data_IF_202959969214
#
_entry.id   IF_202959969214
#
_cell.length_a   1.000
_cell.length_b   1.000
_cell.length_c   1.000
_cell.angle_alpha   90.00
_cell.angle_beta   90.00
_cell.angle_gamma   90.00
#
_symmetry.space_group_name_H-M   'P 1'
#
loop_
_entity.id
_entity.type
_entity.pdbx_description
1 polymer ?
#
# COMPACT_ATOMS: atom_id res chain seq x y z
N UNK A 1 107.71 29.70 -19.84
CA UNK A 1 107.01 28.35 -19.92
C UNK A 1 105.68 28.30 -19.16
N UNK A 2 106.03 29.20 -17.61
CA UNK A 2 104.75 29.18 -16.50
C UNK A 2 103.63 29.58 -17.31
N UNK A 3 103.65 31.05 -17.96
CA UNK A 3 102.56 31.96 -18.20
C UNK A 3 101.13 31.41 -19.10
N UNK A 4 101.90 30.60 -19.98
CA UNK A 4 100.61 29.83 -20.61
C UNK A 4 99.91 28.93 -20.55
N UNK A 5 100.88 28.13 -19.51
CA UNK A 5 100.01 27.10 -18.25
C UNK A 5 99.17 27.25 -17.84
N UNK A 6 99.37 29.02 -17.35
CA UNK A 6 98.19 29.39 -16.18
C UNK A 6 97.15 29.49 -16.77
N UNK A 7 97.21 30.52 -18.51
CA UNK A 7 96.24 30.80 -18.89
C UNK A 7 95.21 29.31 -19.57
N UNK A 8 96.07 28.34 -20.47
CA UNK A 8 95.64 27.12 -20.51
C UNK A 8 94.77 26.56 -19.26
N UNK A 9 95.37 26.55 -18.26
CA UNK A 9 94.49 26.02 -16.82
C UNK A 9 93.07 26.85 -16.23
N UNK A 10 93.21 28.13 -16.63
CA UNK A 10 91.85 29.53 -16.29
C UNK A 10 90.82 29.26 -17.34
N UNK A 11 91.13 28.51 -18.53
CA UNK A 11 90.37 28.32 -19.43
C UNK A 11 90.03 27.35 -19.85
N UNK A 12 90.65 26.16 -18.88
CA UNK A 12 89.84 24.77 -18.89
C UNK A 12 88.76 24.80 -17.63
N UNK A 13 89.71 25.21 -16.66
CA UNK A 13 89.02 25.67 -15.17
C UNK A 13 86.85 26.33 -15.78
N UNK A 14 87.04 27.52 -16.65
CA UNK A 14 85.95 28.18 -17.23
C UNK A 14 85.13 27.61 -17.84
N UNK A 15 85.93 27.05 -18.69
CA UNK A 15 85.04 25.85 -19.90
C UNK A 15 84.29 24.88 -19.03
N UNK A 16 84.91 24.00 -17.99
CA UNK A 16 84.28 22.73 -16.87
C UNK A 16 83.10 23.47 -16.25
N UNK A 17 83.66 24.80 -15.63
CA UNK A 17 82.26 25.51 -14.70
C UNK A 17 81.43 25.90 -15.35
N UNK A 18 81.48 25.99 -16.37
CA UNK A 18 80.27 26.79 -17.90
C UNK A 18 79.58 25.44 -17.65
N UNK A 19 79.74 24.61 -18.20
CA UNK A 19 79.36 23.30 -18.23
C UNK A 19 78.66 22.53 -17.66
N UNK A 20 79.52 22.44 -16.57
CA UNK A 20 78.89 22.10 -14.76
C UNK A 20 77.12 23.00 -14.26
N UNK A 21 77.89 24.47 -14.93
CA UNK A 21 76.47 25.38 -13.92
C UNK A 21 75.38 25.18 -15.47
N UNK A 22 75.46 25.17 -17.13
CA UNK A 22 74.73 24.07 -18.15
C UNK A 22 74.12 23.40 -17.64
N UNK A 23 74.81 22.28 -17.28
CA UNK A 23 74.42 20.65 -17.14
C UNK A 23 73.19 21.33 -15.34
N UNK A 24 73.82 21.55 -14.77
CA UNK A 24 72.76 22.08 -13.47
C UNK A 24 71.69 22.68 -14.08
N UNK A 25 71.55 24.11 -14.54
CA UNK A 25 70.41 24.16 -15.23
C UNK A 25 69.56 23.80 -15.81
N UNK A 26 69.71 23.15 -16.93
CA UNK A 26 68.85 21.33 -17.22
C UNK A 26 68.30 21.08 -16.49
N UNK A 27 69.12 20.44 -15.42
CA UNK A 27 68.46 19.30 -14.90
C UNK A 27 67.72 20.00 -14.03
N UNK A 28 67.65 21.49 -13.45
CA UNK A 28 66.92 21.91 -12.80
C UNK A 28 65.26 22.30 -13.26
N UNK A 29 65.43 22.63 -14.71
CA UNK A 29 64.46 22.95 -15.39
C UNK A 29 63.74 21.41 -15.70
N UNK A 30 64.85 20.63 -15.89
CA UNK A 30 63.77 19.18 -16.32
C UNK A 30 62.99 18.41 -14.95
N UNK A 31 63.70 18.75 -13.71
CA UNK A 31 63.16 18.36 -12.50
C UNK A 31 61.94 19.48 -12.49
N UNK A 32 62.04 20.61 -12.49
CA UNK A 32 60.60 21.34 -12.49
C UNK A 32 59.26 21.12 -13.42
N UNK A 33 59.86 20.87 -14.85
CA UNK A 33 58.44 20.29 -15.89
C UNK A 33 57.89 19.09 -15.25
N UNK A 34 59.12 18.01 -14.56
CA UNK A 34 58.19 17.10 -14.26
C UNK A 34 57.27 17.24 -13.24
N UNK A 35 57.95 17.92 -12.27
CA UNK A 35 57.12 18.27 -10.34
C UNK A 35 56.15 19.45 -11.02
N UNK A 36 55.84 20.10 -11.73
CA UNK A 36 54.65 20.94 -12.52
C UNK A 36 53.36 19.81 -13.22
N UNK A 37 54.30 19.08 -14.06
CA UNK A 37 53.02 18.28 -14.60
C UNK A 37 52.69 17.19 -13.83
N UNK A 38 53.51 16.73 -12.66
CA UNK A 38 53.10 15.65 -11.68
C UNK A 38 51.53 16.47 -10.90
N UNK A 39 52.13 17.60 -10.54
CA UNK A 39 51.18 18.47 -9.66
C UNK A 39 49.65 18.86 -10.55
N UNK A 40 49.65 19.36 -12.01
CA UNK A 40 48.46 19.48 -12.59
C UNK A 40 48.25 17.90 -12.70
N UNK A 41 48.52 17.15 -13.19
CA UNK A 41 47.77 15.74 -13.06
C UNK A 41 47.50 15.30 -11.97
N UNK A 42 47.66 15.21 -10.88
CA UNK A 42 47.19 15.35 -9.43
C UNK A 42 45.99 15.81 -9.05
N UNK A 43 46.07 17.47 -9.10
CA UNK A 43 44.92 18.75 -8.95
C UNK A 43 44.19 17.65 -10.43
N UNK A 44 43.80 17.79 -11.43
CA UNK A 44 43.18 16.76 -12.16
C UNK A 44 42.45 15.74 -11.85
N UNK A 45 43.39 14.63 -11.44
CA UNK A 45 42.47 13.67 -10.31
C UNK A 45 41.90 13.86 -9.06
N UNK A 46 42.56 14.90 -8.40
CA UNK A 46 41.55 14.93 -7.23
C UNK A 46 40.42 15.62 -7.28
N UNK A 47 40.42 16.58 -8.43
CA UNK A 47 39.06 17.32 -8.65
C UNK A 47 38.02 16.05 -9.15
N UNK A 48 38.56 15.51 -9.98
CA UNK A 48 37.34 14.48 -10.73
C UNK A 48 36.91 13.93 -9.78
N UNK A 49 37.87 12.97 -8.94
CA UNK A 49 37.16 12.05 -7.76
C UNK A 49 36.51 13.26 -6.88
N UNK A 50 36.47 14.03 -6.75
CA UNK A 50 36.12 15.03 -5.56
C UNK A 50 34.57 15.41 -6.12
N UNK A 51 34.68 15.30 -7.60
CA UNK A 51 33.43 15.95 -8.32
C UNK A 51 32.23 14.28 -8.38
N UNK A 52 32.84 13.27 -8.52
CA UNK A 52 32.59 12.20 -8.27
C UNK A 52 31.73 11.93 -7.25
N UNK A 53 32.94 12.00 -6.08
CA UNK A 53 31.63 11.72 -4.99
C UNK A 53 30.80 12.48 -4.39
N UNK A 54 30.58 14.06 -4.81
CA UNK A 54 29.39 15.01 -5.02
C UNK A 54 28.55 14.62 -5.79
N UNK A 55 28.59 14.02 -6.59
CA UNK A 55 27.23 13.57 -8.09
C UNK A 55 26.82 11.91 -7.31
N UNK A 56 27.85 11.33 -6.75
CA UNK A 56 27.55 10.12 -5.87
C UNK A 56 26.23 10.50 -4.91
N UNK A 57 26.88 11.50 -3.55
CA UNK A 57 26.00 11.93 -2.97
C UNK A 57 24.75 12.36 -3.20
N UNK A 58 24.65 13.63 -4.33
CA UNK A 58 23.85 13.66 -4.57
C UNK A 58 22.83 12.88 -5.41
N UNK A 59 22.91 11.96 -5.59
CA UNK A 59 22.34 10.60 -6.18
C UNK A 59 21.61 10.00 -5.04
N UNK A 60 22.39 9.36 -4.24
CA UNK A 60 22.16 8.83 -3.03
C UNK A 60 20.74 10.14 -2.28
N UNK A 61 21.39 11.24 -1.94
CA UNK A 61 19.87 12.01 -1.17
C UNK A 61 18.99 11.68 -1.82
N UNK A 62 19.01 12.04 -3.47
CA UNK A 62 17.42 12.21 -3.94
C UNK A 62 16.89 10.63 -4.20
N UNK A 63 17.35 9.93 -3.89
CA UNK A 63 16.82 8.12 -4.33
C UNK A 63 16.47 8.16 -2.47
N UNK A 64 16.68 9.02 -1.26
CA UNK A 64 16.74 8.98 0.04
C UNK A 64 15.20 9.69 0.55
N UNK A 65 15.34 10.48 -0.18
CA UNK A 65 14.17 11.57 0.01
C UNK A 65 12.95 10.95 -1.11
N UNK A 66 13.14 10.36 -2.19
CA UNK A 66 11.88 10.21 -3.13
C UNK A 66 11.80 8.51 -2.09
N UNK A 67 12.49 7.99 -1.82
CA UNK A 67 12.23 7.12 -0.83
C UNK A 67 10.77 6.94 0.26
N UNK A 68 11.38 8.46 1.02
CA UNK A 68 10.63 8.55 2.30
C UNK A 68 9.75 9.42 1.73
N UNK A 69 9.34 10.13 0.11
CA UNK A 69 7.84 10.61 0.16
C UNK A 69 7.11 9.16 -0.59
N UNK A 70 7.73 8.43 -0.84
CA UNK A 70 6.58 7.03 -1.54
C UNK A 70 6.34 6.43 -0.12
N UNK A 71 7.06 6.34 0.88
CA UNK A 71 7.07 6.02 2.13
C UNK A 71 5.79 6.96 2.49
N UNK A 72 5.57 7.94 2.80
CA UNK A 72 4.44 8.89 3.50
C UNK A 72 3.69 8.69 2.27
N UNK A 73 3.40 8.72 1.15
CA UNK A 73 2.30 8.33 0.51
C UNK A 73 1.44 7.22 0.96
N UNK A 74 2.06 5.96 0.78
CA UNK A 74 1.56 4.60 1.35
C UNK A 74 1.26 4.99 2.74
N UNK A 75 1.75 4.87 3.73
CA UNK A 75 1.19 5.32 4.97
C UNK A 75 -0.13 6.19 4.66
N UNK A 76 -0.10 7.29 4.03
CA UNK A 76 -1.05 8.32 4.41
C UNK A 76 -2.44 7.64 3.41
N UNK A 77 -2.43 6.88 2.59
CA UNK A 77 -3.31 6.09 2.07
C UNK A 77 -3.53 4.99 2.99
N UNK A 78 -2.77 4.26 3.62
CA UNK A 78 -3.01 3.55 4.52
C UNK A 78 -4.01 3.73 5.82
N UNK A 79 -3.61 5.30 6.18
CA UNK A 79 -4.41 5.41 7.48
C UNK A 79 -5.58 6.03 6.57
N UNK A 80 -6.02 6.94 5.44
CA UNK A 80 -7.11 6.57 4.76
C UNK A 80 -7.88 5.35 5.16
N UNK A 81 -7.73 4.87 4.32
CA UNK A 81 -8.46 3.51 4.00
C UNK A 81 -8.64 2.81 5.23
N UNK A 82 -7.86 2.99 6.48
CA UNK A 82 -8.19 2.40 7.91
C UNK A 82 -9.31 3.18 8.30
N UNK A 83 -9.24 4.59 8.16
CA UNK A 83 -10.41 5.29 8.75
C UNK A 83 -11.46 4.92 7.80
N UNK A 84 -11.73 4.52 6.46
CA UNK A 84 -13.40 4.39 6.02
C UNK A 84 -13.52 3.20 6.68
N UNK A 85 -12.97 2.40 6.66
CA UNK A 85 -13.00 0.86 6.92
C UNK A 85 -13.87 1.25 8.84
N UNK A 86 -12.80 1.99 9.84
CA UNK A 86 -13.55 1.73 10.77
C UNK A 86 -14.94 2.98 10.94
N UNK A 87 -15.28 3.80 9.69
CA UNK A 87 -16.88 4.12 9.51
C UNK A 87 -17.35 3.45 9.05
N UNK A 88 -17.44 2.76 8.38
CA UNK A 88 -18.16 1.49 7.63
C UNK A 88 -18.53 0.62 8.79
N UNK A 89 -17.51 -0.17 9.02
CA UNK A 89 -18.16 -0.98 10.45
C UNK A 89 -18.84 -0.26 11.65
N UNK A 90 -18.53 0.62 12.02
CA UNK A 90 -19.46 1.61 12.73
C UNK A 90 -21.00 1.83 12.09
N UNK A 91 -21.02 2.19 10.98
CA UNK A 91 -22.37 2.26 10.58
C UNK A 91 -23.36 1.12 10.31
N UNK A 92 -22.47 -0.04 10.03
CA UNK A 92 -22.84 -1.58 10.23
C UNK A 92 -23.38 -2.19 11.35
N UNK A 93 -22.09 -2.30 12.12
CA UNK A 93 -22.87 -1.91 13.95
C UNK A 93 -23.92 -1.94 14.76
N UNK A 94 -24.07 -0.50 14.04
CA UNK A 94 -25.52 0.15 14.84
C UNK A 94 -26.41 0.00 14.12
N UNK A 95 -26.41 -0.57 12.23
CA UNK A 95 -27.67 -1.17 11.90
C UNK A 95 -27.63 -2.33 12.36
N UNK A 96 -26.76 -3.22 12.80
CA UNK A 96 -27.18 -4.70 13.41
C UNK A 96 -27.62 -4.52 14.72
N UNK A 97 -27.25 -3.65 15.53
CA UNK A 97 -27.39 -3.03 16.61
C UNK A 97 -29.29 -2.84 16.17
N UNK A 98 -29.88 -1.52 15.65
CA UNK A 98 -31.15 -1.99 15.60
C UNK A 98 -32.20 -2.76 14.96
N UNK A 99 -31.36 -3.91 13.78
CA UNK A 99 -32.28 -5.17 13.85
C UNK A 99 -32.48 -5.81 14.97
N UNK A 100 -31.66 -5.90 15.41
CA UNK A 100 -31.97 -6.68 17.21
C UNK A 100 -33.23 -5.99 17.69
N UNK A 101 -33.00 -4.75 18.11
CA UNK A 101 -34.07 -3.90 18.62
C UNK A 101 -35.26 -4.17 17.72
N UNK A 102 -35.15 -4.02 16.56
CA UNK A 102 -36.55 -4.36 15.58
C UNK A 102 -37.20 -5.54 15.52
N UNK A 103 -36.36 -6.91 16.24
CA UNK A 103 -36.19 -8.40 16.36
C UNK A 103 -36.99 -8.42 17.44
N UNK A 104 -37.23 -7.50 18.52
CA UNK A 104 -37.59 -7.82 19.20
C UNK A 104 -39.48 -6.74 19.42
N UNK A 105 -39.86 -6.07 18.45
CA UNK A 105 -41.33 -5.70 18.22
C UNK A 105 -41.80 -6.83 18.14
N UNK A 106 -43.16 -6.28 17.85
CA UNK A 106 -44.03 -6.96 17.69
C UNK A 106 -44.12 -6.78 15.77
N UNK A 107 -43.80 -5.54 15.16
CA UNK A 107 -43.36 -5.79 13.86
C UNK A 107 -42.76 -6.54 13.16
N UNK A 108 -41.51 -7.36 13.82
CA UNK A 108 -40.59 -7.88 13.29
C UNK A 108 -41.73 -9.54 12.97
N UNK A 109 -42.91 -9.78 13.61
CA UNK A 109 -43.85 -10.85 13.52
C UNK A 109 -44.56 -10.92 11.93
N UNK A 110 -45.05 -9.32 11.94
CA UNK A 110 -45.37 -9.04 10.88
C UNK A 110 -45.05 -8.87 9.46
N UNK A 111 -43.67 -8.31 9.76
CA UNK A 111 -42.41 -8.11 8.74
C UNK A 111 -41.93 -9.71 8.25
N UNK A 112 -41.88 -10.39 8.93
CA UNK A 112 -41.99 -12.46 8.51
C UNK A 112 -42.78 -12.72 7.63
N UNK A 113 -43.98 -12.49 8.12
CA UNK A 113 -45.35 -13.14 7.69
C UNK A 113 -45.34 -12.18 6.35
N UNK A 114 -45.09 -10.98 6.22
CA UNK A 114 -45.30 -10.22 5.11
C UNK A 114 -43.78 -10.62 3.60
N UNK A 115 -42.76 -11.43 4.49
CA UNK A 115 -41.30 -12.02 3.35
C UNK A 115 -41.63 -13.12 3.12
N UNK A 116 -42.70 -14.18 3.70
CA UNK A 116 -42.93 -15.31 3.74
C UNK A 116 -44.02 -15.35 2.02
N UNK A 117 -44.58 -13.96 2.41
CA UNK A 117 -45.75 -14.22 1.83
C UNK A 117 -45.39 -13.65 0.26
N UNK A 118 -44.39 -12.67 0.13
CA UNK A 118 -43.71 -12.27 -0.63
C UNK A 118 -42.49 -13.94 -2.03
N UNK A 119 -42.19 -14.22 -0.98
CA UNK A 119 -41.49 -15.35 -1.59
C UNK A 119 -42.27 -17.12 -1.70
N UNK A 120 -43.15 -16.82 -1.11
CA UNK A 120 -44.24 -17.91 -1.57
C UNK A 120 -44.76 -17.89 -3.08
N UNK A 121 -45.52 -16.48 -3.69
CA UNK A 121 -45.21 -15.97 -4.36
C UNK A 121 -44.76 -15.81 -5.60
N UNK A 122 -43.07 -15.93 -5.07
CA UNK A 122 -42.15 -15.72 -6.23
C UNK A 122 -41.70 -17.29 -6.42
N UNK A 123 -41.37 -18.19 -5.55
CA UNK A 123 -41.09 -19.56 -5.79
C UNK A 123 -42.34 -20.37 -5.77
N UNK A 124 -43.50 -19.83 -6.29
CA UNK A 124 -44.67 -20.43 -6.51
C UNK A 124 -44.82 -21.75 -5.87
N UNK A 125 -45.56 -22.62 -6.79
CA UNK A 125 -45.90 -24.56 -6.30
C UNK A 125 -44.99 -25.02 -5.81
N UNK A 126 -44.68 -26.02 -5.01
CA UNK A 126 -44.03 -26.95 -4.35
C UNK A 126 -43.68 -26.92 -3.43
N UNK A 127 -42.89 -28.11 -2.76
CA UNK A 127 -42.34 -28.26 -1.32
C UNK A 127 -41.58 -26.57 -0.58
N UNK A 128 -42.60 -26.09 -0.31
CA UNK A 128 -41.74 -25.09 0.49
C UNK A 128 -41.54 -24.94 2.08
N UNK A 129 -39.83 -24.84 2.18
CA UNK A 129 -39.55 -24.38 3.77
C UNK A 129 -38.73 -23.48 4.18
N UNK A 130 -39.55 -22.77 4.99
CA UNK A 130 -38.83 -21.69 5.75
C UNK A 130 -37.84 -21.83 6.89
N UNK A 131 -36.66 -21.57 6.70
CA UNK A 131 -35.31 -21.71 7.97
C UNK A 131 -35.16 -20.16 8.68
N UNK A 132 -35.31 -20.59 9.31
CA UNK A 132 -35.20 -19.53 10.56
C UNK A 132 -34.09 -19.94 12.01
N UNK A 133 -33.70 -18.66 12.57
CA UNK A 133 -32.52 -19.25 13.66
C UNK A 133 -33.75 -19.45 14.91
N UNK A 134 -32.96 -20.40 15.77
CA UNK A 134 -33.90 -21.14 17.08
C UNK A 134 -34.07 -20.19 18.29
N UNK A 135 -33.85 -18.62 17.98
CA UNK A 135 -34.17 -17.42 18.60
C UNK A 135 -35.86 -16.74 18.02
N UNK A 136 -36.00 -17.12 16.65
CA UNK A 136 -37.13 -16.38 16.09
C UNK A 136 -38.53 -17.28 15.94
N UNK A 137 -37.92 -18.52 16.91
CA UNK A 137 -39.34 -19.76 17.32
C UNK A 137 -40.37 -18.96 17.41
N UNK A 138 -40.42 -17.57 18.46
CA UNK A 138 -41.39 -17.12 19.37
C UNK A 138 -42.25 -16.23 18.23
N UNK A 139 -41.69 -15.56 17.52
CA UNK A 139 -42.04 -14.78 16.13
C UNK A 139 -42.50 -15.53 15.15
N UNK A 140 -42.13 -16.86 15.10
CA UNK A 140 -42.60 -17.35 13.76
C UNK A 140 -43.80 -18.36 13.84
N UNK A 141 -43.91 -18.96 15.13
CA UNK A 141 -45.26 -19.88 15.64
C UNK A 141 -46.24 -18.83 15.59
N UNK A 142 -45.93 -17.85 15.81
CA UNK A 142 -47.16 -16.36 15.66
C UNK A 142 -47.87 -16.77 14.11
N UNK A 143 -47.27 -16.93 13.37
CA UNK A 143 -47.60 -16.82 12.44
C UNK A 143 -47.36 -17.99 11.04
N UNK A 144 -46.96 -19.04 11.72
CA UNK A 144 -47.56 -20.47 11.16
C UNK A 144 -48.90 -20.57 10.88
N UNK A 145 -49.90 -20.59 11.49
CA UNK A 145 -51.38 -20.87 10.91
C UNK A 145 -51.41 -19.89 9.71
N UNK A 146 -50.85 -18.73 9.15
CA UNK A 146 -50.83 -18.58 8.14
C UNK A 146 -50.66 -18.90 7.14
N UNK A 147 -49.81 -20.00 6.98
CA UNK A 147 -48.92 -20.90 5.83
C UNK A 147 -48.76 -22.52 6.26
N UNK A 148 -49.88 -22.86 6.64
CA UNK A 148 -49.84 -24.47 6.54
C UNK A 148 -49.11 -25.49 5.59
N UNK A 149 -48.87 -25.09 4.68
CA UNK A 149 -48.62 -25.55 3.33
C UNK A 149 -46.80 -25.37 3.40
N UNK A 150 -46.34 -24.60 4.30
CA UNK A 150 -45.05 -24.32 4.38
C UNK A 150 -44.24 -25.10 5.88
N UNK A 151 -43.04 -25.70 5.65
CA UNK A 151 -42.35 -26.31 6.59
C UNK A 151 -41.68 -25.44 7.17
N UNK A 152 -41.94 -24.79 8.48
CA UNK A 152 -41.13 -24.10 9.30
C UNK A 152 -39.55 -25.40 9.82
N UNK A 153 -38.50 -24.66 9.98
CA UNK A 153 -37.12 -25.52 10.18
C UNK A 153 -36.63 -24.28 11.12
N UNK A 154 -36.16 -24.99 12.73
CA UNK A 154 -35.32 -23.57 13.24
C UNK A 154 -34.28 -24.54 13.37
N UNK A 155 -32.72 -23.40 13.24
CA UNK A 155 -31.28 -23.83 13.21
C UNK A 155 -30.57 -23.14 14.11
N UNK A 156 -29.95 -23.74 15.12
CA UNK A 156 -29.60 -22.96 16.12
C UNK A 156 -27.89 -22.31 15.22
N UNK A 157 -28.11 -21.23 14.34
CA UNK A 157 -27.39 -20.69 14.01
C UNK A 157 -27.32 -18.84 14.77
N UNK A 158 -25.70 -18.43 14.34
CA UNK A 158 -25.35 -17.25 15.13
C UNK A 158 -25.99 -15.98 14.12
N UNK A 159 -27.43 -16.28 13.24
CA UNK A 159 -27.99 -15.39 12.60
C UNK A 159 -28.52 -14.40 13.31
N UNK A 160 -28.60 -13.30 12.63
CA UNK A 160 -28.94 -11.83 13.72
C UNK A 160 -31.09 -12.02 13.51
N UNK A 161 -31.43 -13.12 12.47
CA UNK A 161 -32.64 -13.02 12.34
C UNK A 161 -33.04 -12.84 11.23
N UNK A 162 -34.43 -12.91 10.77
CA UNK A 162 -34.84 -13.09 9.37
C UNK A 162 -35.36 -14.56 8.92
N UNK A 163 -35.86 -14.59 7.67
CA UNK A 163 -36.28 -16.23 7.32
C UNK A 163 -35.02 -15.96 5.63
N UNK A 164 -34.99 -17.72 5.12
CA UNK A 164 -34.75 -18.29 4.39
C UNK A 164 -36.15 -19.42 3.47
N UNK A 165 -36.53 -18.72 2.52
CA UNK A 165 -37.58 -19.91 2.32
C UNK A 165 -36.66 -20.62 1.02
N UNK A 166 -36.96 -21.78 0.84
CA UNK A 166 -36.70 -22.39 0.01
C UNK A 166 -37.93 -23.72 -0.71
N UNK A 167 -37.07 -23.95 -1.70
CA UNK A 167 -38.43 -24.40 -2.28
C UNK A 167 -37.96 -25.77 -3.68
N UNK A 168 -38.31 -27.18 -2.00
CA UNK A 168 -37.25 -28.16 -2.47
C UNK A 168 -37.13 -28.84 -4.36
N UNK A 169 -38.79 -28.20 -4.80
CA UNK A 169 -38.80 -29.06 -5.91
C UNK A 169 -38.38 -28.59 -7.35
N UNK A 170 -37.98 -27.34 -6.87
CA UNK A 170 -37.61 -26.73 -8.13
C UNK A 170 -35.92 -25.95 -7.75
N UNK A 171 -35.37 -26.70 -6.54
CA UNK A 171 -33.83 -25.88 -5.84
C UNK A 171 -33.71 -24.42 -6.00
N UNK A 172 -34.52 -23.55 -5.49
CA UNK A 172 -34.46 -22.27 -5.45
C UNK A 172 -34.72 -21.80 -4.26
N UNK A 173 -34.25 -20.28 -3.40
CA UNK A 173 -34.36 -19.94 -2.35
C UNK A 173 -34.57 -18.41 -2.88
N UNK A 174 -35.23 -17.99 -1.92
CA UNK A 174 -35.08 -16.82 -1.42
C UNK A 174 -35.07 -16.39 0.14
N UNK A 175 -33.82 -15.32 0.00
CA UNK A 175 -33.03 -15.15 1.33
C UNK A 175 -33.26 -13.66 1.84
N UNK A 176 -33.80 -13.77 3.04
CA UNK A 176 -34.38 -12.71 3.76
C UNK A 176 -33.32 -12.38 5.05
N UNK A 177 -32.77 -13.04 5.41
CA UNK A 177 -32.02 -13.20 6.50
C UNK A 177 -31.14 -11.77 6.65
N UNK A 178 -31.05 -11.09 8.01
CA UNK A 178 -30.58 -9.52 8.23
C UNK A 178 -29.33 -9.42 7.56
N UNK A 179 -28.33 -10.54 7.80
CA UNK A 179 -27.10 -11.18 7.41
C UNK A 179 -27.03 -10.45 6.57
N UNK A 180 -27.50 -11.45 5.32
CA UNK A 180 -27.35 -11.51 3.84
C UNK A 180 -27.44 -10.04 3.25
N UNK A 181 -29.03 -9.66 4.28
CA UNK A 181 -29.40 -7.92 3.81
C UNK A 181 -28.44 -6.86 3.92
N UNK A 182 -27.42 -6.91 5.31
CA UNK A 182 -26.56 -6.16 5.83
C UNK A 182 -25.20 -6.20 4.73
N UNK A 183 -25.04 -7.64 4.41
CA UNK A 183 -23.67 -7.68 3.43
C UNK A 183 -23.86 -7.32 1.93
N UNK A 184 -24.62 -7.58 1.46
CA UNK A 184 -25.41 -6.89 -0.01
C UNK A 184 -25.45 -5.45 0.36
N UNK A 185 -26.23 -4.67 1.16
CA UNK A 185 -25.86 -3.30 1.44
C UNK A 185 -24.49 -2.60 2.15
N UNK A 186 -23.74 -3.91 2.56
CA UNK A 186 -22.18 -3.42 2.45
C UNK A 186 -21.44 -2.86 1.49
N UNK A 187 -21.96 -3.99 0.26
CA UNK A 187 -21.10 -3.70 -0.94
C UNK A 187 -21.77 -2.39 -1.49
N UNK A 188 -22.84 -2.17 -1.72
CA UNK A 188 -23.70 -0.96 -2.38
C UNK A 188 -23.24 -0.24 -1.77
N UNK A 189 -23.02 -0.09 -0.41
CA UNK A 189 -22.94 1.47 -0.06
C UNK A 189 -21.08 1.64 -0.04
N UNK A 190 -20.30 0.65 -0.25
CA UNK A 190 -18.94 0.99 -0.86
C UNK A 190 -19.30 1.82 -1.67
N UNK A 191 -19.67 1.23 -2.51
CA UNK A 191 -20.12 2.17 -4.14
C UNK A 191 -20.21 3.33 -4.22
N UNK A 192 -21.61 3.42 -3.53
CA UNK A 192 -22.52 4.60 -3.77
C UNK A 192 -22.13 5.91 -2.49
N UNK A 193 -21.07 5.32 -1.52
CA UNK A 193 -20.61 6.29 -0.28
C UNK A 193 -19.37 6.83 -1.08
N UNK A 194 -18.39 6.71 -2.07
CA UNK A 194 -17.37 7.33 -2.65
C UNK A 194 -16.40 6.80 -1.80
N UNK A 195 -16.63 6.13 -1.65
CA UNK A 195 -15.51 5.48 -0.67
C UNK A 195 -14.98 4.48 -1.55
N UNK A 196 -14.96 3.66 -2.42
CA UNK A 196 -14.36 3.67 -3.61
C UNK A 196 -12.76 4.35 -4.11
N UNK A 197 -12.08 3.71 -3.97
CA UNK A 197 -10.46 4.43 -4.29
C UNK A 197 -10.72 4.44 -5.98
N UNK A 198 -11.22 5.65 -6.77
CA UNK A 198 -10.79 5.49 -8.39
C UNK A 198 -9.58 5.23 -8.10
N UNK A 199 -8.68 4.60 -9.18
CA UNK A 199 -7.19 4.49 -8.50
C UNK A 199 -6.69 5.45 -10.25
#
# INVERSE_FOLDING_TARGET
MDNEFEEKLRSFKSVVLREAKTKGEKKLDKTMKKTNDTMEKNETEYLSEAYEKIQNKIRSIRREDNEKVLQADIEARRKLLKAREEIVNKVFDEAKGKLLEFKATDEYSAWLKSKIGNAVSELGEGKLSAMFSADDRAAAEKIADSYPDVKFIFEDTDEIGGVRIYNEDKKTAVDYRFSELLAAQRAEFLHVGGLTINE
#
